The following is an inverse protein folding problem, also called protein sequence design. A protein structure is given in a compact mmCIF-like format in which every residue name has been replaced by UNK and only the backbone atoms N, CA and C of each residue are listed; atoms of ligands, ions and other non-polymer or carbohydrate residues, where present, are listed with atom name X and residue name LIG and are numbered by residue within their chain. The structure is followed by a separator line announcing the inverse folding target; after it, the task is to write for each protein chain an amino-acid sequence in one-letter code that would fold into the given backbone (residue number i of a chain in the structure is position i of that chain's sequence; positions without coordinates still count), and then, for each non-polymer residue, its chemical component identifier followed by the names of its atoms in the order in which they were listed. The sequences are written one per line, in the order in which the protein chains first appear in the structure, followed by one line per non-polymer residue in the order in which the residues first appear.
data_IF_243978405684
#
_entry.id   IF_243978405684
#
_cell.length_a   1.000
_cell.length_b   1.000
_cell.length_c   1.000
_cell.angle_alpha   90.00
_cell.angle_beta   90.00
_cell.angle_gamma   90.00
#
_symmetry.space_group_name_H-M   'P 1'
#
loop_
_entity.id
_entity.type
_entity.pdbx_description
1 polymer ?
#
# COMPACT_ATOMS: atom_id res chain seq x y z
N UNK A 1 -4.36 0.56 20.10
CA UNK A 1 -2.79 -0.36 19.92
C UNK A 1 -2.15 -0.73 20.71
N UNK A 2 -1.48 0.43 21.90
CA UNK A 2 -0.32 0.31 22.82
C UNK A 2 -1.18 -0.51 24.06
N UNK A 3 -2.65 -0.33 24.25
CA UNK A 3 -3.03 -1.26 25.62
C UNK A 3 -3.51 -2.59 24.47
N UNK A 4 -3.47 -3.02 23.32
CA UNK A 4 -3.83 -4.43 23.27
C UNK A 4 -2.12 -5.01 22.99
N UNK A 5 -1.44 -4.25 22.40
CA UNK A 5 -0.07 -4.59 22.78
C UNK A 5 0.83 -5.26 24.12
N UNK A 6 0.49 -4.55 25.19
CA UNK A 6 0.30 -4.73 26.49
C UNK A 6 -0.22 -5.89 26.81
N UNK A 7 -2.08 -6.17 26.43
CA UNK A 7 -2.59 -7.04 26.83
C UNK A 7 -2.25 -8.64 25.97
N UNK A 8 -1.43 -8.38 25.11
CA UNK A 8 -1.19 -9.71 24.50
C UNK A 8 0.32 -10.09 24.64
N UNK A 9 1.20 -9.36 25.09
CA UNK A 9 2.56 -9.19 25.75
C UNK A 9 1.74 -10.07 27.44
N UNK A 10 1.57 -10.10 28.32
CA UNK A 10 1.05 -10.28 29.19
C UNK A 10 0.32 -11.49 28.93
N UNK A 11 -0.51 -11.47 28.11
CA UNK A 11 -0.83 -12.86 27.81
C UNK A 11 -0.66 -14.38 27.67
N UNK A 12 0.78 -14.23 26.63
CA UNK A 12 1.73 -14.84 25.79
C UNK A 12 2.68 -14.20 25.37
N UNK A 13 3.77 -13.53 25.62
CA UNK A 13 5.11 -13.06 25.51
C UNK A 13 5.36 -13.52 23.62
N UNK A 14 5.71 -15.06 23.97
CA UNK A 14 5.85 -15.58 22.72
C UNK A 14 5.20 -15.81 21.70
N UNK A 15 4.01 -15.75 21.64
CA UNK A 15 2.78 -15.08 20.36
C UNK A 15 2.66 -13.65 20.28
N UNK A 16 2.87 -12.76 21.50
CA UNK A 16 3.00 -11.17 21.53
C UNK A 16 4.11 -11.08 19.84
N UNK A 17 5.39 -11.82 20.10
CA UNK A 17 6.97 -11.64 19.47
C UNK A 17 6.41 -12.07 18.01
N UNK A 18 5.54 -13.20 17.97
CA UNK A 18 5.07 -13.49 16.63
C UNK A 18 4.71 -12.59 15.86
N UNK A 19 3.76 -12.50 16.65
CA UNK A 19 2.84 -10.72 15.58
C UNK A 19 4.06 -9.71 15.89
N UNK A 20 4.64 -8.96 17.09
CA UNK A 20 5.45 -8.19 16.67
C UNK A 20 6.73 -7.93 15.63
N UNK A 21 7.15 -9.19 15.03
CA UNK A 21 8.84 -9.37 14.60
C UNK A 21 8.17 -9.09 13.23
N UNK A 22 6.99 -9.52 12.67
CA UNK A 22 6.75 -8.70 11.12
C UNK A 22 6.46 -7.25 11.10
N UNK A 23 6.12 -6.88 12.42
CA UNK A 23 5.72 -4.96 11.78
C UNK A 23 7.05 -4.40 11.75
N UNK A 24 8.32 -4.88 12.08
CA UNK A 24 9.48 -3.89 11.75
C UNK A 24 9.56 -4.08 10.44
N UNK A 25 9.86 -4.64 9.68
CA UNK A 25 10.20 -5.24 8.34
C UNK A 25 9.25 -4.04 7.84
N UNK A 26 7.50 -4.29 8.02
CA UNK A 26 6.83 -3.82 7.22
C UNK A 26 7.01 -2.39 7.29
N UNK A 27 7.23 -1.63 8.61
CA UNK A 27 7.69 -0.23 8.26
C UNK A 27 8.38 0.24 7.32
N UNK A 28 9.74 -0.60 7.33
CA UNK A 28 10.65 -0.42 6.73
C UNK A 28 10.42 -0.05 5.03
N UNK A 29 9.40 -1.49 4.56
CA UNK A 29 8.86 -1.74 3.31
C UNK A 29 7.61 -0.24 3.11
N UNK A 30 6.93 -0.11 4.02
CA UNK A 30 6.33 1.26 3.85
C UNK A 30 6.88 2.58 3.43
N UNK A 31 8.19 2.50 4.07
CA UNK A 31 8.91 4.51 4.27
C UNK A 31 9.36 4.03 3.01
N UNK A 32 10.02 2.73 2.43
CA UNK A 32 10.93 2.79 0.82
C UNK A 32 9.86 2.65 -0.10
N UNK A 33 8.46 2.42 0.12
CA UNK A 33 7.70 2.38 -1.18
C UNK A 33 6.82 3.76 -1.32
N UNK A 34 6.80 4.21 0.32
CA UNK A 34 6.32 5.90 0.00
C UNK A 34 6.93 6.99 -0.89
N UNK A 35 8.28 6.94 -0.83
CA UNK A 35 9.49 7.88 -1.30
C UNK A 35 9.45 7.32 -2.80
N UNK A 36 9.37 5.53 -3.07
CA UNK A 36 9.22 5.73 -4.34
C UNK A 36 7.83 5.64 -5.08
N UNK A 37 6.59 5.86 -4.44
CA UNK A 37 5.21 6.06 -5.17
C UNK A 37 5.16 7.74 -5.05
N UNK A 38 5.70 8.25 -4.20
CA UNK A 38 5.52 9.98 -4.02
C UNK A 38 6.61 10.56 -5.57
N UNK A 39 7.65 9.75 -5.97
CA UNK A 39 8.27 10.21 -6.55
C UNK A 39 7.37 10.35 -8.21
N UNK A 40 7.23 8.40 -8.17
CA UNK A 40 6.59 8.50 -9.67
C UNK A 40 4.93 9.04 -9.81
N UNK A 41 4.03 9.74 -8.64
CA UNK A 41 3.16 10.35 -8.60
C UNK A 41 3.41 11.54 -8.97
N UNK A 42 4.61 12.06 -8.77
CA UNK A 42 4.79 13.58 -9.24
C UNK A 42 5.25 13.63 -10.34
N UNK A 43 5.60 12.39 -11.10
CA UNK A 43 6.23 12.67 -12.32
C UNK A 43 4.54 12.27 -13.58
N UNK A 44 3.75 11.38 -13.03
CA UNK A 44 2.71 11.31 -13.19
C UNK A 44 1.95 12.90 -13.26
N UNK A 45 1.79 13.40 -12.73
CA UNK A 45 1.12 14.62 -12.35
C UNK A 45 1.58 15.59 -13.31
N UNK A 46 3.23 15.90 -13.50
CA UNK A 46 4.34 16.33 -14.77
C UNK A 46 3.53 16.05 -15.98
N UNK A 47 3.83 14.89 -16.41
CA UNK A 47 3.08 14.27 -17.96
C UNK A 47 1.59 14.53 -17.89
N UNK A 48 0.73 14.71 -16.67
CA UNK A 48 -0.67 15.07 -17.04
C UNK A 48 -0.72 16.37 -17.81
N UNK A 49 0.44 17.40 -16.61
CA UNK A 49 0.15 18.57 -17.32
C UNK A 49 1.16 18.60 -18.62
N UNK A 50 1.56 18.43 -18.89
CA UNK A 50 2.36 18.06 -20.58
C UNK A 50 0.72 17.74 -21.43
N UNK A 51 0.72 16.74 -20.94
CA UNK A 51 -0.76 16.32 -21.87
C UNK A 51 -1.50 16.98 -22.27
N UNK A 52 -2.28 18.02 -21.45
CA UNK A 52 -3.11 19.04 -20.90
C UNK A 52 -2.97 20.18 -21.85
N UNK A 53 -1.57 20.92 -21.87
CA UNK A 53 -1.37 21.85 -22.46
C UNK A 53 -1.15 21.14 -23.96
N UNK A 54 -0.61 20.30 -24.42
CA UNK A 54 -0.99 20.07 -25.72
C UNK A 54 -1.90 20.28 -26.50
N UNK A 55 -3.31 19.41 -25.52
CA UNK A 55 -4.64 19.18 -25.71
C UNK A 55 -5.06 21.18 -26.24
N UNK A 56 -4.79 21.44 -25.10
CA UNK A 56 -5.16 23.26 -24.51
C UNK A 56 -4.75 23.87 -26.41
N UNK A 57 -3.27 23.67 -26.15
CA UNK A 57 -2.61 24.37 -27.10
C UNK A 57 -3.19 23.63 -28.36
N UNK A 58 -3.82 22.77 -28.87
CA UNK A 58 -4.32 22.25 -30.26
C UNK A 58 -5.42 22.61 -30.28
N UNK A 59 -6.56 22.53 -29.33
CA UNK A 59 -7.47 23.38 -29.34
C UNK A 59 -7.66 24.83 -29.74
N UNK A 60 -7.08 25.46 -28.81
CA UNK A 60 -6.82 26.96 -29.37
C UNK A 60 -5.94 27.40 -30.73
N UNK A 61 -5.22 26.55 -31.11
CA UNK A 61 -4.71 26.67 -32.26
C UNK A 61 -5.39 25.63 -33.84
N UNK A 62 -6.48 25.20 -33.21
CA UNK A 62 -7.35 24.51 -34.64
C UNK A 62 -7.29 24.44 -36.02
N UNK A 63 -7.42 26.02 -35.97
CA UNK A 63 -7.65 26.59 -37.52
C UNK A 63 -5.90 26.53 -37.87
N UNK A 64 -5.04 26.77 -37.73
CA UNK A 64 -3.65 27.14 -37.53
C UNK A 64 -3.19 25.34 -37.74
N UNK A 65 -3.33 24.50 -36.77
CA UNK A 65 -3.26 23.09 -37.56
C UNK A 65 -3.60 22.16 -38.37
N UNK A 66 -5.19 22.69 -39.09
CA UNK A 66 -5.76 22.47 -40.30
C UNK A 66 -5.41 23.13 -41.33
N UNK A 67 -5.21 24.30 -41.32
CA UNK A 67 -4.24 25.59 -42.46
C UNK A 67 -2.97 25.02 -43.57
N UNK A 68 -2.50 24.03 -42.17
CA UNK A 68 -1.04 23.56 -42.19
C UNK A 68 -1.17 22.14 -42.37
N UNK A 69 -1.82 21.23 -42.02
CA UNK A 69 -2.02 20.21 -42.41
C UNK A 69 -1.67 19.40 -41.30
N UNK A 70 -1.44 19.58 -40.02
CA UNK A 70 -0.33 19.28 -39.10
C UNK A 70 -0.67 18.15 -38.40
N UNK A 71 -1.91 17.95 -38.86
CA UNK A 71 -2.87 17.10 -37.49
C UNK A 71 -2.50 15.67 -37.13
N UNK A 72 -1.48 15.31 -38.37
CA UNK A 72 -0.64 13.70 -37.87
C UNK A 72 0.41 14.18 -36.83
N UNK A 73 1.05 15.04 -37.04
CA UNK A 73 2.14 15.83 -36.19
C UNK A 73 1.79 15.56 -34.52
N UNK A 74 0.55 16.37 -34.77
CA UNK A 74 -0.49 16.73 -33.14
C UNK A 74 -0.38 15.30 -32.47
N UNK A 75 -1.18 14.57 -33.39
CA UNK A 75 -1.33 13.39 -33.02
C UNK A 75 -0.91 12.46 -32.47
N UNK A 76 0.82 12.54 -33.21
CA UNK A 76 1.95 11.92 -33.13
C UNK A 76 2.39 12.05 -31.68
N UNK A 77 2.63 13.71 -31.59
CA UNK A 77 3.21 14.24 -30.28
C UNK A 77 2.05 13.60 -28.58
N UNK A 78 1.00 13.35 -29.06
CA UNK A 78 -0.02 13.27 -27.95
C UNK A 78 0.23 11.82 -27.76
N UNK A 79 -0.06 10.88 -28.54
CA UNK A 79 0.47 9.57 -28.58
C UNK A 79 1.39 8.98 -27.30
N UNK A 80 2.51 10.47 -28.15
CA UNK A 80 4.15 9.40 -27.01
C UNK A 80 3.70 10.14 -25.90
N UNK A 81 3.56 11.43 -25.08
CA UNK A 81 2.70 11.68 -24.05
C UNK A 81 2.00 10.86 -23.21
N UNK A 82 0.90 10.24 -23.86
CA UNK A 82 0.36 9.09 -23.60
C UNK A 82 0.51 7.93 -23.38
N UNK A 83 2.05 7.47 -23.68
CA UNK A 83 2.30 6.43 -23.95
C UNK A 83 3.06 6.36 -22.07
N UNK A 84 3.70 7.73 -22.52
CA UNK A 84 4.51 7.95 -21.00
C UNK A 84 4.12 8.06 -19.89
N UNK A 85 2.78 8.91 -20.05
CA UNK A 85 1.60 8.91 -18.86
C UNK A 85 1.46 7.45 -18.36
N UNK A 86 0.70 6.22 -19.48
CA UNK A 86 0.74 5.13 -19.26
C UNK A 86 1.70 4.32 -18.73
N UNK A 87 3.13 4.51 -19.27
CA UNK A 87 4.22 3.79 -18.42
C UNK A 87 4.47 4.14 -16.81
N UNK A 88 4.15 5.38 -16.08
CA UNK A 88 4.56 6.03 -15.44
C UNK A 88 3.04 5.46 -14.33
N UNK A 89 2.06 5.18 -14.86
CA UNK A 89 0.60 5.50 -14.11
C UNK A 89 0.95 3.76 -13.75
N UNK A 90 1.18 2.33 -14.72
CA UNK A 90 1.22 1.07 -15.12
C UNK A 90 2.61 1.25 -13.47
N UNK A 91 3.86 1.58 -13.71
CA UNK A 91 4.58 1.95 -12.33
C UNK A 91 3.98 1.92 -11.10
N UNK A 92 3.25 2.80 -10.97
CA UNK A 92 2.54 3.26 -9.77
C UNK A 92 1.31 2.16 -9.15
N UNK A 93 0.73 1.76 -10.10
CA UNK A 93 -0.13 0.48 -9.59
C UNK A 93 0.54 -1.01 -9.32
N UNK A 94 1.92 -0.96 -10.14
CA UNK A 94 2.49 -2.45 -9.50
C UNK A 94 3.35 -2.10 -8.33
N UNK A 95 3.67 -0.84 -8.25
CA UNK A 95 3.84 -0.32 -6.24
C UNK A 95 3.03 -0.33 -5.50
N UNK A 96 1.77 -0.49 -5.77
CA UNK A 96 0.37 -0.12 -5.11
C UNK A 96 0.14 -1.85 -5.09
N UNK A 97 0.33 -2.56 -6.03
CA UNK A 97 -0.05 -3.99 -5.93
C UNK A 97 0.94 -4.66 -5.12
N UNK A 98 1.81 -4.66 -5.44
CA UNK A 98 2.99 -5.09 -4.48
C UNK A 98 3.12 -4.94 -2.64
N UNK A 99 2.79 -3.56 -2.53
CA UNK A 99 2.15 -3.17 -1.11
C UNK A 99 1.27 -3.85 -0.52
N UNK A 100 -0.15 -3.94 -1.18
CA UNK A 100 -0.96 -4.50 -1.21
C UNK A 100 -0.96 -6.04 -0.70
N UNK A 101 -0.33 -6.69 -1.60
CA UNK A 101 -0.30 -7.98 -1.51
C UNK A 101 0.94 -8.32 -0.19
N UNK A 102 1.61 -7.58 0.50
CA UNK A 102 2.15 -7.35 1.45
C UNK A 102 1.58 -6.85 3.06
N UNK A 103 0.55 -6.11 3.01
CA UNK A 103 0.00 -5.77 4.07
C UNK A 103 -1.43 -6.46 3.93
N UNK A 104 -1.97 -7.10 3.30
CA UNK A 104 -2.78 -8.42 2.86
C UNK A 104 -2.07 -9.53 3.62
N UNK A 105 -0.95 -9.78 3.33
CA UNK A 105 -0.95 -11.57 3.33
C UNK A 105 -0.16 -11.33 4.39
N UNK A 106 0.80 -10.95 5.24
CA UNK A 106 1.27 -10.68 6.29
C UNK A 106 0.87 -11.10 7.91
N UNK A 107 -0.29 -10.15 7.86
CA UNK A 107 -1.12 -10.30 9.21
C UNK A 107 -1.95 -11.58 9.02
N UNK A 108 -2.28 -12.31 7.68
CA UNK A 108 -2.64 -13.50 7.44
C UNK A 108 -1.67 -14.32 7.91
N UNK A 109 -0.45 -14.37 7.70
CA UNK A 109 0.18 -15.31 7.61
C UNK A 109 0.91 -15.42 9.53
N UNK A 110 1.30 -14.25 9.98
CA UNK A 110 1.25 -14.17 11.66
C UNK A 110 -0.13 -14.74 12.41
N UNK A 111 -0.98 -14.46 12.22
CA UNK A 111 -2.57 -15.10 12.82
C UNK A 111 -2.44 -16.52 12.49
N UNK A 112 -1.88 -16.75 11.12
CA UNK A 112 -2.26 -18.48 10.98
C UNK A 112 -0.69 -19.45 11.92
N UNK A 113 0.31 -18.54 11.63
CA UNK A 113 1.46 -19.17 12.58
C UNK A 113 1.13 -18.87 13.86
N UNK A 114 0.51 -18.12 14.39
CA UNK A 114 0.48 -17.82 16.01
C UNK A 114 -0.94 -18.83 16.09
N UNK A 115 -1.86 -19.28 15.29
CA UNK A 115 -2.72 -20.67 15.40
C UNK A 115 -1.95 -21.85 15.61
N UNK A 116 -1.11 -22.23 14.51
CA UNK A 116 -0.45 -23.38 14.49
C UNK A 116 0.37 -23.26 16.44
N UNK A 117 1.54 -22.51 16.29
CA UNK A 117 2.18 -22.53 17.37
C UNK A 117 1.27 -22.85 18.52
N UNK A 118 0.06 -21.84 19.14
CA UNK A 118 -0.90 -21.90 20.40
C UNK A 118 -1.29 -23.07 20.47
N UNK A 119 -1.62 -23.83 19.37
CA UNK A 119 -2.38 -25.35 19.50
C UNK A 119 -1.25 -26.70 19.83
N UNK A 120 -0.30 -26.28 19.34
CA UNK A 120 0.84 -27.28 19.73
C UNK A 120 1.09 -27.04 21.52
N UNK A 121 1.19 -25.90 21.54
CA UNK A 121 1.42 -25.21 22.94
C UNK A 121 0.25 -25.66 23.85
N UNK A 122 -1.05 -25.45 23.15
CA UNK A 122 -2.20 -26.15 24.25
C UNK A 122 -1.82 -27.87 24.24
N UNK A 123 -1.55 -28.65 23.25
CA UNK A 123 -1.76 -30.00 23.27
C UNK A 123 -0.72 -30.38 24.27
N UNK A 124 0.62 -29.67 24.53
CA UNK A 124 1.96 -30.11 25.62
C UNK A 124 1.87 -29.09 26.56
N UNK A 125 0.40 -28.48 27.10
CA UNK A 125 0.07 -28.19 27.80
C UNK A 125 0.40 -27.24 28.71
N UNK A 126 1.45 -26.08 28.07
CA UNK A 126 1.92 -25.09 28.71
C UNK A 126 1.15 -23.49 28.15
N UNK A 127 -0.37 -23.75 27.57
CA UNK A 127 -0.58 -22.99 27.18
C UNK A 127 -2.37 -23.23 27.57
N UNK A 128 -3.05 -22.25 28.35
CA UNK A 128 -4.62 -22.56 28.18
C UNK A 128 -5.19 -22.25 26.75
N UNK A 129 -6.64 -23.39 26.36
CA UNK A 129 -7.48 -22.93 25.32
C UNK A 129 -7.85 -21.70 25.45
N UNK A 130 -8.22 -21.40 26.78
CA UNK A 130 -8.80 -19.79 26.81
C UNK A 130 -7.92 -18.49 26.76
N UNK A 131 -6.73 -19.08 26.59
CA UNK A 131 -5.37 -18.26 26.60
C UNK A 131 -5.76 -17.96 25.21
N UNK A 132 -5.03 -18.79 24.66
CA UNK A 132 -4.88 -19.02 23.00
C UNK A 132 -6.40 -18.17 22.20
N UNK A 133 -7.61 -18.38 22.17
CA UNK A 133 -8.52 -18.08 21.85
C UNK A 133 -9.06 -16.67 22.44
N UNK A 134 -8.30 -15.85 23.47
CA UNK A 134 -8.40 -14.57 23.46
C UNK A 134 -7.56 -13.89 23.33
N UNK A 135 -6.30 -14.56 23.02
CA UNK A 135 -5.04 -14.26 22.12
C UNK A 135 -5.14 -13.67 20.81
N UNK A 136 -6.00 -14.46 20.04
CA UNK A 136 -6.70 -14.58 19.10
C UNK A 136 -7.39 -13.39 18.68
N UNK A 137 -8.87 -13.42 19.49
CA UNK A 137 -9.58 -12.57 19.39
C UNK A 137 -8.88 -10.83 20.05
N UNK A 138 -7.99 -10.81 20.63
CA UNK A 138 -7.34 -9.71 20.75
C UNK A 138 -6.25 -9.13 19.92
N UNK A 139 -6.24 -9.93 18.92
CA UNK A 139 -5.16 -9.98 17.59
C UNK A 139 -6.05 -9.42 16.60
N UNK A 140 -7.60 -10.13 16.53
CA UNK A 140 -8.03 -10.24 15.22
C UNK A 140 -9.19 -8.33 15.60
N UNK A 141 -8.93 -8.10 16.79
CA UNK A 141 -9.65 -6.86 17.09
C UNK A 141 -8.88 -5.80 16.73
N UNK A 142 -7.06 -5.88 16.75
CA UNK A 142 -6.29 -4.45 17.06
C UNK A 142 -6.08 -4.61 15.33
N UNK A 143 -6.31 -5.50 14.37
CA UNK A 143 -6.10 -5.50 13.15
C UNK A 143 -6.74 -3.97 12.71
N UNK A 144 -8.16 -4.10 12.72
CA UNK A 144 -8.54 -2.43 11.78
C UNK A 144 -7.95 -1.43 12.48
N UNK A 145 -7.65 -1.16 13.90
CA UNK A 145 -7.29 -0.03 14.31
C UNK A 145 -5.82 -0.06 13.66
N UNK A 146 -4.79 -0.99 13.44
CA UNK A 146 -3.59 -0.66 12.61
C UNK A 146 -4.12 -0.34 11.10
N UNK A 147 -4.64 -1.16 10.37
CA UNK A 147 -4.96 -0.78 8.84
C UNK A 147 -5.48 0.65 8.57
N UNK A 148 -6.67 1.32 9.77
CA UNK A 148 -6.60 2.66 9.58
C UNK A 148 -5.61 3.71 9.80
N UNK A 149 -4.81 3.62 10.77
CA UNK A 149 -3.78 4.05 11.12
C UNK A 149 -2.98 4.53 9.48
N UNK A 150 -2.79 4.12 8.73
CA UNK A 150 -2.33 3.54 7.41
C UNK A 150 -2.84 4.79 6.67
N UNK A 151 -4.29 4.65 6.74
CA UNK A 151 -5.31 5.42 5.84
C UNK A 151 -4.99 6.98 6.50
N UNK A 152 -5.15 6.89 7.59
CA UNK A 152 -5.56 8.26 8.52
C UNK A 152 -3.92 9.15 8.53
N UNK A 153 -2.95 8.66 8.04
CA UNK A 153 -1.55 9.46 8.24
C UNK A 153 -1.81 9.64 6.56
N UNK A 154 -1.99 8.93 5.53
CA UNK A 154 -2.17 9.73 4.61
C UNK A 154 -3.15 10.90 4.25
N UNK A 155 -4.53 10.61 4.62
CA UNK A 155 -5.24 11.87 4.62
C UNK A 155 -4.60 12.97 5.58
N UNK A 156 -3.85 12.88 6.60
CA UNK A 156 -3.20 13.77 7.12
C UNK A 156 -2.25 14.32 5.91
N UNK A 157 -1.80 14.35 5.38
CA UNK A 157 -0.63 14.34 4.06
C UNK A 157 -0.78 15.09 3.07
N UNK A 158 -2.39 14.82 2.55
CA UNK A 158 -2.98 15.62 1.85
C UNK A 158 -3.48 17.28 2.53
#
# INVERSE_FOLDING_TARGET
ILVGVVIMLVQDWVLGLVILIPTLPVAAICAAFEKRYSSASRLAQDQIGDLTTVVEESVLGIRVIKGFGRHRSQAKAFRKLSEDLRGTELRKARLLGAIMSVIVTLPELAIGTTLVLGTVRVADGDLSAGTLVAFLTTALALRWPVDSIGFLLAMSQE
#
